data_IF_925950609499
#
_entry.id   IF_925950609499
#
_cell.length_a   1.000
_cell.length_b   1.000
_cell.length_c   1.000
_cell.angle_alpha   90.00
_cell.angle_beta   90.00
_cell.angle_gamma   90.00
#
_symmetry.space_group_name_H-M   'P 1'
#
loop_
_entity.id
_entity.type
_entity.pdbx_description
1 polymer ?
#
# COMPACT_ATOMS: atom_id res chain seq x y z
N UNK A 1 -2.72 -5.67 27.11
CA UNK A 1 -3.90 -5.18 26.93
C UNK A 1 -4.34 -4.15 25.88
N UNK A 2 -3.18 -2.70 26.52
CA UNK A 2 -3.68 -1.64 25.81
C UNK A 2 -3.26 -1.88 24.73
N UNK A 3 -1.62 -2.79 24.37
CA UNK A 3 -0.95 -2.29 23.28
C UNK A 3 -1.81 -3.72 22.05
N UNK A 4 -2.05 -4.54 23.03
CA UNK A 4 -2.59 -5.55 21.54
C UNK A 4 -3.91 -4.62 21.02
N UNK A 5 -4.73 -3.65 21.52
CA UNK A 5 -5.95 -3.21 20.91
C UNK A 5 -5.46 -2.09 20.41
N UNK A 6 -4.16 -1.59 20.50
CA UNK A 6 -3.73 -1.06 18.77
C UNK A 6 -3.64 -1.17 17.72
N UNK A 7 -2.51 -2.60 17.69
CA UNK A 7 -2.50 -2.98 16.68
C UNK A 7 -3.23 -3.78 15.96
N UNK A 8 -4.43 -4.44 16.89
CA UNK A 8 -5.92 -4.61 16.09
C UNK A 8 -6.24 -3.70 15.37
N UNK A 9 -6.65 -2.43 15.53
CA UNK A 9 -7.23 -1.28 15.46
C UNK A 9 -6.16 -0.66 14.21
N UNK A 10 -5.23 -0.73 14.32
CA UNK A 10 -4.17 -0.17 12.92
C UNK A 10 -4.12 -1.33 12.07
N UNK A 11 -4.70 -2.48 12.17
CA UNK A 11 -4.37 -3.58 11.14
C UNK A 11 -6.06 -3.57 10.65
N UNK A 12 -6.91 -3.36 11.45
CA UNK A 12 -8.96 -3.05 10.78
C UNK A 12 -8.77 -2.00 9.97
N UNK A 13 -8.33 -0.66 10.41
CA UNK A 13 -8.09 0.23 9.84
C UNK A 13 -7.59 0.33 8.44
N UNK A 14 -6.23 -0.72 8.51
CA UNK A 14 -5.68 -0.75 7.22
C UNK A 14 -5.96 -1.50 6.26
N UNK A 15 -6.59 -2.56 6.73
CA UNK A 15 -7.37 -3.41 5.60
C UNK A 15 -8.55 -2.65 5.08
N UNK A 16 -9.56 -2.40 5.72
CA UNK A 16 -10.79 -1.57 5.45
C UNK A 16 -10.25 -0.39 4.32
N UNK A 17 -9.44 0.52 4.90
CA UNK A 17 -8.82 1.44 3.85
C UNK A 17 -7.83 0.93 2.41
N UNK A 18 -7.29 -0.24 2.63
CA UNK A 18 -6.36 -1.14 1.84
C UNK A 18 -6.91 -1.88 0.97
N UNK A 19 -8.10 -2.12 1.56
CA UNK A 19 -9.37 -3.12 0.33
C UNK A 19 -10.19 -2.05 -0.43
N UNK A 20 -10.93 -1.00 0.33
CA UNK A 20 -11.44 -0.07 -0.41
C UNK A 20 -10.58 0.87 -1.73
N UNK A 21 -9.52 0.89 -1.16
CA UNK A 21 -8.14 1.53 -2.26
C UNK A 21 -8.24 0.81 -3.47
N UNK A 22 -7.72 -0.51 -3.30
CA UNK A 22 -7.81 -1.71 -4.11
C UNK A 22 -9.13 -1.80 -4.79
N UNK A 23 -10.45 -1.75 -4.37
CA UNK A 23 -11.44 -2.04 -5.56
C UNK A 23 -11.30 -0.99 -6.22
N UNK A 24 -11.18 0.27 -5.87
CA UNK A 24 -11.29 1.58 -6.43
C UNK A 24 -10.52 1.69 -7.86
N UNK A 25 -8.55 1.56 -7.39
CA UNK A 25 -7.84 1.47 -8.57
C UNK A 25 -8.47 0.32 -9.51
N UNK A 26 -8.70 -1.05 -8.94
CA UNK A 26 -9.67 -1.97 -10.03
C UNK A 26 -10.30 -1.41 -11.08
N UNK A 27 -11.21 -0.95 -10.26
CA UNK A 27 -12.62 -0.11 -10.96
C UNK A 27 -11.97 1.01 -12.22
N UNK A 28 -11.02 1.79 -11.74
CA UNK A 28 -10.18 2.98 -12.48
C UNK A 28 -9.53 2.36 -13.64
N UNK A 29 -8.96 1.18 -13.43
CA UNK A 29 -8.13 0.25 -14.49
C UNK A 29 -9.18 -0.76 -15.43
N UNK A 30 -9.95 -0.55 -14.84
CA UNK A 30 -11.71 -1.26 -15.74
C UNK A 30 -11.94 -0.12 -16.93
N UNK A 31 -12.31 0.81 -16.12
CA UNK A 31 -13.05 1.69 -17.07
C UNK A 31 -11.82 2.67 -18.14
N UNK A 32 -10.65 3.22 -17.85
CA UNK A 32 -9.48 3.10 -18.32
C UNK A 32 -9.16 2.21 -19.62
N UNK A 33 -9.13 0.86 -18.75
CA UNK A 33 -9.08 -0.36 -20.19
C UNK A 33 -9.85 0.08 -21.03
N UNK A 34 -11.66 0.25 -20.77
CA UNK A 34 -12.49 -0.29 -21.60
C UNK A 34 -12.45 0.69 -22.61
N UNK A 35 -12.31 1.99 -21.88
CA UNK A 35 -12.08 3.59 -22.91
C UNK A 35 -10.87 3.56 -23.74
N UNK A 36 -9.73 2.66 -23.54
CA UNK A 36 -8.79 2.38 -24.50
C UNK A 36 -9.49 0.78 -25.64
N UNK A 37 -8.07 0.77 -26.22
CA UNK A 37 -8.05 -0.32 -27.63
C UNK A 37 -8.57 -1.29 -27.15
N UNK A 38 -10.02 -1.79 -27.07
CA UNK A 38 -10.47 -3.08 -26.39
C UNK A 38 -9.45 -4.40 -27.26
N UNK A 39 -9.15 -4.78 -28.45
CA UNK A 39 -8.67 -5.33 -29.21
C UNK A 39 -6.90 -5.50 -28.46
N UNK A 40 -6.29 -5.00 -27.93
CA UNK A 40 -5.16 -5.29 -27.04
C UNK A 40 -4.95 -5.94 -25.54
N UNK A 41 -6.18 -4.97 -24.85
CA UNK A 41 -6.34 -5.47 -23.76
C UNK A 41 -7.77 -5.86 -23.04
N UNK A 42 -7.82 -6.94 -22.51
CA UNK A 42 -9.02 -7.23 -22.23
C UNK A 42 -9.02 -6.47 -20.20
N UNK A 43 -10.35 -5.85 -20.58
CA UNK A 43 -10.36 -4.91 -19.46
C UNK A 43 -10.56 -5.47 -17.99
N UNK A 44 -11.67 -6.56 -17.83
CA UNK A 44 -12.26 -7.23 -16.97
C UNK A 44 -10.46 -8.17 -16.54
N UNK A 45 -9.58 -8.39 -17.42
CA UNK A 45 -8.29 -8.90 -16.68
C UNK A 45 -7.35 -7.95 -16.19
N UNK A 46 -7.26 -6.79 -17.27
CA UNK A 46 -6.82 -5.77 -16.50
C UNK A 46 -6.95 -4.89 -14.77
N UNK A 47 -8.04 -4.64 -14.70
CA UNK A 47 -9.03 -4.44 -13.53
C UNK A 47 -8.91 -5.87 -12.38
N UNK A 48 -8.88 -7.05 -12.57
CA UNK A 48 -8.70 -8.20 -12.04
C UNK A 48 -7.21 -8.29 -11.18
N UNK A 49 -5.99 -8.54 -12.65
CA UNK A 49 -5.10 -8.55 -11.81
C UNK A 49 -4.32 -7.48 -10.79
N UNK A 50 -4.96 -5.82 -11.41
CA UNK A 50 -4.59 -4.75 -10.52
C UNK A 50 -5.41 -4.51 -8.82
N UNK A 51 -6.37 -4.69 -9.09
CA UNK A 51 -7.06 -5.39 -7.61
C UNK A 51 -6.32 -6.69 -6.91
N UNK A 52 -6.28 -7.62 -7.56
CA UNK A 52 -5.57 -8.70 -6.55
C UNK A 52 -3.96 -8.70 -6.18
N UNK A 53 -3.66 -7.24 -7.07
CA UNK A 53 -1.75 -7.61 -6.78
C UNK A 53 -2.02 -6.43 -5.85
N UNK A 54 -3.33 -5.13 -5.60
CA UNK A 54 -3.43 -4.38 -4.68
C UNK A 54 -3.50 -5.05 -3.18
N UNK A 55 -4.58 -5.82 -3.49
CA UNK A 55 -5.02 -6.76 -2.13
C UNK A 55 -4.06 -7.59 -1.57
N UNK A 56 -3.50 -8.24 -2.04
CA UNK A 56 -1.92 -8.99 -1.91
C UNK A 56 -1.22 -7.94 -1.09
N UNK A 57 -0.93 -6.94 -1.47
CA UNK A 57 0.19 -6.02 -0.75
C UNK A 57 -0.64 -5.54 0.03
N UNK A 58 -1.83 -5.09 0.36
CA UNK A 58 -2.39 -4.86 1.63
C UNK A 58 -2.17 -5.79 2.76
N UNK A 59 -2.05 -7.11 2.25
CA UNK A 59 -2.74 -7.91 3.27
C UNK A 59 -0.90 -8.23 3.87
N UNK A 60 0.42 -8.38 3.10
CA UNK A 60 1.56 -8.26 3.23
C UNK A 60 2.06 -7.50 4.22
N UNK A 61 1.20 -6.06 4.16
CA UNK A 61 1.92 -4.25 4.79
C UNK A 61 1.28 -4.60 6.17
N UNK A 62 -0.15 -5.41 6.16
CA UNK A 62 -0.83 -5.70 7.36
C UNK A 62 -0.64 -6.74 8.44
N UNK A 63 -0.62 -8.06 7.85
CA UNK A 63 0.23 -8.83 8.65
C UNK A 63 1.20 -8.49 9.35
N UNK A 64 2.08 -7.78 9.71
CA UNK A 64 2.87 -7.60 10.85
C UNK A 64 2.24 -7.01 12.11
N UNK A 65 0.96 -6.27 11.65
CA UNK A 65 0.36 -6.19 12.71
C UNK A 65 -0.53 -7.19 13.39
N UNK A 66 -1.22 -7.91 12.87
CA UNK A 66 -2.22 -9.05 12.87
C UNK A 66 -1.12 -10.14 13.86
N UNK A 67 -0.06 -10.45 13.35
CA UNK A 67 0.80 -11.38 14.37
C UNK A 67 1.41 -11.02 15.47
N UNK A 68 1.97 -9.85 15.37
CA UNK A 68 2.67 -9.23 16.88
C UNK A 68 1.95 -8.01 17.51
N UNK A 69 2.24 -7.89 19.09
CA UNK A 69 1.97 -7.14 19.86
C UNK A 69 2.55 -6.17 19.98
N UNK A 70 3.39 -5.99 19.60
CA UNK A 70 4.76 -4.95 19.50
C UNK A 70 4.34 -3.91 18.68
N UNK A 71 3.27 -2.50 18.40
CA UNK A 71 3.50 -1.53 17.61
C UNK A 71 4.61 -1.51 16.95
N UNK A 72 5.87 -0.93 17.24
CA UNK A 72 6.97 -0.81 17.24
C UNK A 72 7.96 -1.48 16.25
N UNK A 73 7.43 -2.73 16.49
CA UNK A 73 8.29 -3.64 15.50
C UNK A 73 7.60 -4.36 14.97
N UNK A 74 6.22 -4.77 14.77
CA UNK A 74 5.19 -4.34 13.19
C UNK A 74 5.47 -3.14 12.53
N UNK A 75 5.49 -2.21 13.32
CA UNK A 75 6.41 -0.79 12.04
C UNK A 75 7.09 -1.16 11.46
N UNK A 76 8.12 -1.27 12.09
CA UNK A 76 9.23 -1.60 11.36
C UNK A 76 9.38 -2.52 10.17
N UNK A 77 8.88 -3.42 10.43
CA UNK A 77 8.41 -4.72 9.55
C UNK A 77 7.96 -3.78 8.57
N UNK A 78 6.88 -3.62 8.60
CA UNK A 78 5.89 -3.25 7.84
C UNK A 78 6.50 -2.28 6.89
N UNK A 79 7.45 -1.29 7.15
CA UNK A 79 8.17 -0.22 6.18
C UNK A 79 9.55 -0.98 5.54
N UNK A 80 9.80 -2.13 6.08
CA UNK A 80 10.94 -2.80 6.03
C UNK A 80 10.32 -3.89 4.31
N UNK A 81 9.13 -4.64 4.60
CA UNK A 81 8.16 -5.08 3.42
C UNK A 81 8.21 -4.18 2.68
N UNK A 82 7.44 -2.99 2.72
CA UNK A 82 7.13 -1.64 2.26
C UNK A 82 8.31 -1.57 1.23
N UNK A 83 9.41 -1.93 1.47
CA UNK A 83 10.74 -1.10 0.62
C UNK A 83 10.79 -2.29 -0.35
N UNK A 84 11.07 -3.24 0.31
CA UNK A 84 11.28 -5.18 -0.23
C UNK A 84 9.99 -4.94 -1.65
N UNK A 85 9.16 -4.85 -1.31
CA UNK A 85 7.94 -4.38 -2.44
C UNK A 85 8.30 -3.45 -3.70
N UNK A 86 8.40 -2.21 -3.13
CA UNK A 86 9.18 -1.06 -4.31
C UNK A 86 9.93 -2.02 -4.93
N UNK A 87 11.40 -2.19 -4.01
CA UNK A 87 12.26 -2.81 -4.91
C UNK A 87 12.02 -3.98 -5.84
N UNK A 88 11.20 -4.80 -5.31
CA UNK A 88 10.65 -6.17 -6.16
C UNK A 88 10.06 -5.46 -7.82
N UNK A 89 9.02 -4.91 -7.49
CA UNK A 89 8.18 -3.97 -8.45
C UNK A 89 9.59 -3.29 -9.28
N UNK A 90 10.25 -2.46 -8.77
CA UNK A 90 11.39 -1.63 -9.75
C UNK A 90 12.35 -2.18 -10.12
N UNK A 91 12.67 -3.61 -9.67
CA UNK A 91 13.38 -4.68 -10.83
C UNK A 91 12.64 -5.46 -11.56
N UNK A 92 11.22 -5.58 -10.98
CA UNK A 92 10.42 -5.80 -12.74
C UNK A 92 10.26 -4.97 -13.40
N UNK A 93 9.91 -3.81 -13.35
CA UNK A 93 9.61 -2.87 -14.12
C UNK A 93 10.99 -2.28 -15.20
N UNK A 94 12.21 -2.60 -14.13
CA UNK A 94 13.53 -2.18 -14.91
C UNK A 94 14.12 -3.14 -16.08
N UNK A 95 13.60 -4.67 -15.33
CA UNK A 95 14.10 -5.79 -16.44
C UNK A 95 13.30 -5.65 -17.77
N UNK A 96 11.69 -5.47 -17.80
CA UNK A 96 11.08 -5.83 -18.07
C UNK A 96 10.73 -4.05 -19.53
N UNK A 97 11.36 -2.97 -19.04
CA UNK A 97 11.01 -1.74 -19.62
C UNK A 97 12.71 -1.28 -20.02
N UNK A 98 13.44 -1.99 -19.29
CA UNK A 98 14.46 -1.79 -19.53
C UNK A 98 15.22 -0.20 -18.99
N UNK A 99 14.93 0.24 -18.16
CA UNK A 99 15.10 1.83 -17.78
C UNK A 99 15.87 1.13 -16.41
N UNK A 100 16.05 2.63 -15.53
CA UNK A 100 17.10 3.08 -15.29
C UNK A 100 16.62 2.38 -13.32
N UNK A 101 17.29 1.36 -13.34
CA UNK A 101 16.39 0.67 -11.56
C UNK A 101 16.68 1.85 -10.47
N UNK A 102 17.80 2.23 -10.41
CA UNK A 102 18.09 2.86 -9.09
C UNK A 102 17.73 4.33 -8.98
N UNK A 103 17.35 4.99 -10.47
CA UNK A 103 16.24 6.30 -10.51
C UNK A 103 15.47 6.16 -10.35
N UNK A 104 14.60 4.74 -10.89
CA UNK A 104 12.59 4.55 -10.44
C UNK A 104 12.68 4.09 -8.92
N UNK A 105 13.66 3.54 -8.55
CA UNK A 105 13.54 2.75 -6.81
C UNK A 105 13.84 3.94 -5.65
N UNK A 106 14.64 5.03 -5.93
CA UNK A 106 14.81 5.74 -5.41
C UNK A 106 13.66 6.89 -5.05
N UNK A 107 13.03 7.27 -6.47
CA UNK A 107 11.91 8.19 -6.79
C UNK A 107 10.68 7.54 -6.35
N UNK A 108 10.60 5.98 -6.49
CA UNK A 108 9.20 5.64 -5.92
C UNK A 108 9.44 5.45 -4.39
N UNK A 109 10.71 5.20 -3.76
CA UNK A 109 11.04 5.23 -1.94
C UNK A 109 10.52 6.33 -1.60
N UNK A 110 11.27 7.62 -1.99
CA UNK A 110 10.78 9.16 -1.32
C UNK A 110 10.13 8.98 -1.61
N UNK A 111 9.02 8.89 -2.74
CA UNK A 111 7.68 9.45 -2.46
C UNK A 111 6.58 8.62 -1.74
N UNK A 112 7.22 7.25 -1.51
CA UNK A 112 6.09 6.39 -0.72
C UNK A 112 6.58 7.20 0.85
N UNK A 113 7.90 6.74 1.35
CA UNK A 113 8.24 7.06 2.41
C UNK A 113 7.67 8.62 2.78
N UNK A 114 7.78 9.68 1.72
CA UNK A 114 7.33 11.05 1.88
C UNK A 114 5.89 10.95 2.66
N UNK A 115 5.15 10.02 1.54
CA UNK A 115 3.75 10.39 1.91
C UNK A 115 3.57 9.71 3.36
N UNK A 116 3.84 8.41 3.78
CA UNK A 116 4.05 7.66 5.06
C UNK A 116 4.66 9.06 5.80
N UNK A 117 4.87 9.68 5.98
CA UNK A 117 5.65 10.77 6.98
C UNK A 117 5.26 11.86 6.85
N UNK A 118 4.38 12.32 5.87
CA UNK A 118 3.44 13.49 5.81
C UNK A 118 1.77 12.73 6.53
N UNK A 119 1.51 11.62 5.99
CA UNK A 119 0.20 10.68 6.52
C UNK A 119 0.21 10.72 8.08
N UNK A 120 1.55 10.22 8.47
CA UNK A 120 1.98 9.90 10.24
C UNK A 120 1.71 11.80 10.87
N UNK A 121 1.98 12.97 10.09
CA UNK A 121 1.95 13.87 10.44
C UNK A 121 0.57 14.77 10.82
N UNK A 122 -0.44 14.53 9.68
CA UNK A 122 -1.42 14.81 9.71
C UNK A 122 -2.59 13.66 10.36
N UNK A 123 -2.01 12.81 10.88
CA UNK A 123 -2.64 11.71 11.55
C UNK A 123 -2.31 12.34 13.21
N UNK A 124 -1.23 13.00 13.86
CA UNK A 124 -0.79 13.38 14.62
C UNK A 124 -1.97 14.91 15.55
N UNK A 125 -1.62 15.35 13.84
CA UNK A 125 -2.50 16.73 14.32
C UNK A 125 -4.08 16.77 14.39
N UNK A 126 -4.48 15.71 13.35
CA UNK A 126 -5.91 15.09 13.79
C UNK A 126 -6.19 14.82 14.96
N UNK A 127 -5.44 13.87 15.63
CA UNK A 127 -5.47 13.30 17.10
C UNK A 127 -5.75 14.29 17.93
N UNK A 128 -4.46 15.61 17.74
CA UNK A 128 -4.52 16.75 18.80
C UNK A 128 -5.85 17.45 18.51
N UNK A 129 -6.25 17.56 17.86
CA UNK A 129 -7.69 18.98 17.16
C UNK A 129 -8.77 17.52 17.89
N UNK A 130 -9.18 16.69 17.61
CA UNK A 130 -9.95 15.73 18.60
C UNK A 130 -10.23 15.48 19.63
N UNK A 131 -8.96 15.57 20.02
CA UNK A 131 -8.71 15.10 21.41
C UNK A 131 -9.02 13.44 22.01
N UNK A 132 -9.02 13.14 20.58
CA UNK A 132 -9.45 11.27 20.62
C UNK A 132 -7.92 10.73 21.54
N UNK A 133 -7.70 10.72 22.28
CA UNK A 133 -6.43 9.40 23.10
C UNK A 133 -7.30 8.50 22.82
N UNK A 134 -6.63 7.41 22.11
CA UNK A 134 -6.91 5.86 21.58
C UNK A 134 -5.35 5.23 22.81
#
# INVERSE_FOLDING_TARGET
>A
TFALRQTELIALVGLVTGIAASLSMAASEYLSSKEGDISKTNPLKAATYTGIAYVITVFLLVMPYLLLENVYVALGITLITAVVIIFGFTFYISVAKDVPFWKRFLEMAVISLGVAALSFIIGLVIRNVLGIEI
#
